data_IF_149067358658
#
_entry.id   IF_149067358658
#
_cell.length_a   1.000
_cell.length_b   1.000
_cell.length_c   1.000
_cell.angle_alpha   90.00
_cell.angle_beta   90.00
_cell.angle_gamma   90.00
#
_symmetry.space_group_name_H-M   'P 1'
#
loop_
_entity.id
_entity.type
_entity.pdbx_description
1 polymer ?
#
# COMPACT_ATOMS: atom_id res chain seq x y z
N UNK A 1 -3.14 -0.03 -13.11
CA UNK A 1 -2.47 -0.26 -12.04
C UNK A 1 -1.18 -0.82 -12.47
N UNK A 2 -0.12 0.10 -11.98
CA UNK A 2 1.02 -0.53 -12.32
C UNK A 2 1.52 -1.62 -11.40
N UNK A 3 2.26 -2.49 -11.92
CA UNK A 3 2.78 -3.66 -11.37
C UNK A 3 4.40 -3.84 -10.74
N UNK A 4 4.49 -3.14 -9.45
CA UNK A 4 5.62 -3.07 -9.83
C UNK A 4 6.60 -4.74 -8.79
N UNK A 5 7.35 -5.23 -9.43
CA UNK A 5 8.17 -6.41 -8.75
C UNK A 5 8.14 -6.50 -7.61
N UNK A 6 7.40 -6.97 -6.36
CA UNK A 6 7.57 -7.42 -5.04
C UNK A 6 8.71 -7.94 -4.31
N UNK A 7 9.76 -7.35 -3.42
CA UNK A 7 10.01 -8.21 -2.10
C UNK A 7 9.67 -8.00 -0.93
N UNK A 8 9.24 -8.91 -0.20
CA UNK A 8 8.69 -9.22 0.78
C UNK A 8 9.63 -8.87 1.88
N UNK A 9 9.38 -7.64 2.60
CA UNK A 9 10.97 -7.70 3.76
C UNK A 9 10.92 -8.61 4.88
N UNK A 10 9.70 -9.41 5.11
CA UNK A 10 10.06 -10.29 6.41
C UNK A 10 8.57 -10.83 6.04
N UNK A 11 9.14 -12.52 5.77
CA UNK A 11 8.26 -13.65 5.21
C UNK A 11 7.19 -14.01 6.75
N UNK A 12 7.53 -13.91 7.91
CA UNK A 12 6.81 -14.14 9.13
C UNK A 12 5.79 -13.12 9.27
N UNK A 13 6.06 -12.13 9.43
CA UNK A 13 5.23 -11.00 9.83
C UNK A 13 4.70 -10.25 7.99
N UNK A 14 5.61 -9.87 7.40
CA UNK A 14 5.00 -8.64 6.36
C UNK A 14 5.12 -10.04 5.01
N UNK A 15 5.12 -11.29 5.21
CA UNK A 15 4.37 -11.79 3.79
C UNK A 15 3.39 -13.17 3.97
N UNK A 16 3.12 -13.94 3.26
CA UNK A 16 2.91 -15.51 2.79
C UNK A 16 1.61 -15.02 2.06
N UNK A 17 1.08 -16.35 1.37
CA UNK A 17 0.34 -16.39 0.58
C UNK A 17 -1.18 -15.26 0.96
N UNK A 18 -1.77 -14.88 1.91
CA UNK A 18 -2.52 -13.72 2.36
C UNK A 18 -2.08 -12.53 2.42
N UNK A 19 -0.82 -12.11 2.27
CA UNK A 19 -0.02 -10.69 1.87
C UNK A 19 0.67 -10.80 0.52
N UNK A 20 0.79 -11.84 -0.47
CA UNK A 20 1.42 -11.81 -1.55
C UNK A 20 1.38 -9.87 -2.09
N UNK A 21 0.41 -9.35 -2.29
CA UNK A 21 0.40 -7.74 -2.97
C UNK A 21 -0.08 -7.25 -1.70
N UNK A 22 0.42 -5.72 -1.82
CA UNK A 22 -0.76 -4.57 -1.01
C UNK A 22 -0.68 -3.21 -2.53
N UNK A 23 -2.14 -2.99 -2.46
CA UNK A 23 -2.65 -2.01 -2.69
C UNK A 23 -2.76 -0.98 -1.76
N UNK A 24 -2.32 0.37 -2.64
CA UNK A 24 -2.45 2.09 -2.22
C UNK A 24 -2.97 2.70 -2.95
N UNK A 25 -4.34 3.16 -2.47
CA UNK A 25 -4.74 4.60 -3.20
C UNK A 25 -4.17 5.63 -3.65
N UNK A 26 -3.93 6.03 -4.75
CA UNK A 26 -2.92 7.45 -5.39
C UNK A 26 -3.57 8.79 -4.56
N UNK A 27 -4.76 8.75 -4.16
CA UNK A 27 -5.69 9.55 -3.80
C UNK A 27 -4.87 10.21 -2.10
N UNK A 28 -4.50 9.02 -1.09
CA UNK A 28 -3.66 9.49 -0.29
C UNK A 28 -2.48 9.62 0.09
N UNK A 29 -1.94 9.62 -1.64
CA UNK A 29 -0.62 10.67 -1.09
C UNK A 29 -0.94 12.02 -1.58
N UNK A 30 -1.77 13.10 -2.45
CA UNK A 30 -2.49 13.73 -1.68
C UNK A 30 -2.60 14.91 -0.69
N UNK A 31 -3.28 13.63 0.65
CA UNK A 31 -2.75 14.34 1.96
C UNK A 31 -1.37 14.08 2.32
N UNK A 32 -0.66 12.93 2.34
CA UNK A 32 0.48 13.08 2.69
C UNK A 32 1.46 13.93 2.01
N UNK A 33 1.33 14.23 1.11
CA UNK A 33 2.07 15.62 0.42
C UNK A 33 2.06 16.93 1.39
N UNK A 34 0.93 17.51 2.00
CA UNK A 34 0.36 18.05 2.88
C UNK A 34 1.20 18.34 3.88
N UNK A 35 1.92 16.83 4.32
CA UNK A 35 2.05 16.85 5.65
C UNK A 35 3.61 16.35 5.97
N UNK A 36 3.52 15.45 5.22
CA UNK A 36 5.43 15.22 4.46
C UNK A 36 6.07 16.04 3.57
N UNK A 37 6.76 16.89 4.49
CA UNK A 37 7.72 18.34 3.42
C UNK A 37 8.89 17.07 2.80
N UNK A 38 8.76 17.00 2.05
CA UNK A 38 9.61 15.95 1.29
C UNK A 38 9.67 16.25 -0.75
N UNK A 39 10.30 15.94 -1.38
CA UNK A 39 10.31 16.06 -2.90
C UNK A 39 10.38 14.56 -3.55
N UNK A 40 10.71 13.57 -3.40
CA UNK A 40 10.99 12.15 -3.55
C UNK A 40 9.91 11.59 -4.03
N UNK A 41 9.10 11.74 -4.23
CA UNK A 41 7.28 11.51 -4.30
C UNK A 41 7.31 10.25 -5.68
N UNK A 42 6.96 9.30 -5.58
CA UNK A 42 6.72 7.92 -6.80
C UNK A 42 5.74 7.10 -5.99
N UNK A 43 5.33 6.21 -7.37
CA UNK A 43 4.77 4.81 -7.01
C UNK A 43 5.44 4.15 -6.12
N UNK A 44 5.20 3.11 -4.88
CA UNK A 44 5.50 2.37 -4.18
C UNK A 44 6.18 3.29 -3.00
N UNK A 45 5.64 4.44 -2.77
CA UNK A 45 6.25 4.91 -2.00
C UNK A 45 6.20 4.64 -0.12
N UNK A 46 4.76 4.03 -0.09
CA UNK A 46 4.35 3.29 1.16
C UNK A 46 4.79 1.86 0.70
N UNK A 47 5.57 1.37 -0.08
CA UNK A 47 5.72 -0.10 -0.18
C UNK A 47 4.79 -1.31 -0.93
N UNK A 48 3.75 -0.25 -1.54
CA UNK A 48 2.92 -0.60 -2.34
C UNK A 48 3.40 -1.47 -3.78
N UNK A 49 3.12 -2.34 -3.80
CA UNK A 49 3.17 -3.69 -4.97
C UNK A 49 2.27 -2.83 -6.36
N UNK A 50 1.28 -1.94 -5.89
CA UNK A 50 0.11 -1.82 -6.70
C UNK A 50 -0.03 -0.26 -6.30
N UNK A 51 -0.35 0.53 -7.14
CA UNK A 51 -0.68 1.69 -6.64
C UNK A 51 -1.88 1.48 -7.79
N UNK A 52 -2.85 2.34 -7.02
CA UNK A 52 -4.04 2.13 -7.42
C UNK A 52 -4.86 3.92 -7.46
N UNK A 53 -6.26 3.93 -8.26
CA UNK A 53 -6.99 4.97 -8.65
C UNK A 53 -8.29 4.51 -8.29
N UNK A 54 -9.17 5.41 -7.63
CA UNK A 54 -10.81 5.26 -7.24
C UNK A 54 -10.94 3.70 -6.34
N UNK A 55 -9.72 3.22 -5.31
CA UNK A 55 -10.01 2.04 -4.44
C UNK A 55 -9.53 2.13 -3.52
N UNK A 56 -10.26 3.48 -2.53
CA UNK A 56 -10.55 3.44 -1.53
C UNK A 56 -10.78 2.86 -0.36
N UNK A 57 -10.48 3.16 0.99
CA UNK A 57 -11.01 2.16 1.95
C UNK A 57 -12.99 2.46 1.99
N UNK A 58 -13.26 3.03 1.71
CA UNK A 58 -14.27 2.86 1.50
C UNK A 58 -15.33 2.50 0.85
N UNK A 59 -14.28 2.13 -0.93
CA UNK A 59 -14.93 1.30 -1.47
C UNK A 59 -14.39 -0.24 -1.99
N UNK A 60 -13.41 -0.73 -1.05
CA UNK A 60 -12.72 -2.03 -1.27
C UNK A 60 -13.35 -2.34 0.11
N UNK A 61 -13.89 -3.29 -0.35
CA UNK A 61 -14.65 -4.69 0.86
C UNK A 61 -13.86 -6.19 0.76
N UNK A 62 -13.15 -6.36 1.84
CA UNK A 62 -12.72 -7.83 2.17
C UNK A 62 -13.76 -8.93 1.68
N UNK A 63 -13.47 -9.67 0.63
CA UNK A 63 -13.76 -10.60 -0.10
C UNK A 63 -13.49 -10.03 -1.29
N UNK A 64 -13.56 -8.84 -1.79
CA UNK A 64 -13.84 -8.55 -3.15
C UNK A 64 -12.53 -9.08 -4.00
N UNK A 65 -13.19 -9.28 -5.46
CA UNK A 65 -12.28 -9.86 -6.62
C UNK A 65 -11.99 -9.10 -7.42
N UNK A 66 -10.96 -9.04 -8.29
CA UNK A 66 -10.46 -8.05 -8.67
C UNK A 66 -9.83 -8.51 -9.72
N UNK A 67 -9.62 -8.07 -11.21
CA UNK A 67 -8.62 -8.92 -12.07
C UNK A 67 -8.13 -8.14 -12.77
N UNK A 68 -6.62 -7.84 -12.94
CA UNK A 68 -5.94 -7.14 -13.65
C UNK A 68 -4.90 -8.19 -14.53
N UNK A 69 -5.40 -8.02 -15.72
CA UNK A 69 -4.72 -8.97 -16.55
C UNK A 69 -5.16 -9.97 -16.72
N UNK A 70 -4.77 -11.37 -16.46
CA UNK A 70 -4.91 -12.28 -16.45
C UNK A 70 -4.78 -13.27 -15.08
N UNK A 71 -4.67 -12.27 -14.41
CA UNK A 71 -4.56 -12.76 -12.91
C UNK A 71 -5.82 -11.90 -12.01
N UNK A 72 -6.15 -12.66 -10.74
CA UNK A 72 -6.94 -12.75 -10.11
C UNK A 72 -6.49 -12.16 -8.57
N UNK A 73 -7.24 -11.43 -8.02
CA UNK A 73 -6.77 -10.85 -6.78
C UNK A 73 -8.07 -10.67 -5.79
N UNK A 74 -7.91 -11.04 -4.53
CA UNK A 74 -9.11 -10.79 -3.44
C UNK A 74 -8.39 -9.92 -2.03
N UNK A 75 -9.19 -9.46 -2.19
CA UNK A 75 -8.88 -8.16 -0.95
C UNK A 75 -9.24 -9.55 0.25
N UNK A 76 -8.03 -9.22 1.30
CA UNK A 76 -8.11 -9.81 1.98
C UNK A 76 -8.25 -9.41 3.82
N UNK A 77 -7.43 -8.50 3.70
CA UNK A 77 -7.40 -8.00 4.87
C UNK A 77 -7.09 -6.43 4.48
N UNK A 78 -7.14 -5.52 5.68
CA UNK A 78 -6.54 -4.18 5.45
C UNK A 78 -4.77 -4.03 6.24
N UNK A 79 -4.19 -3.16 5.15
CA UNK A 79 -2.98 -3.19 5.73
C UNK A 79 -2.19 -2.22 7.21
N UNK A 80 -2.45 -3.14 8.09
CA UNK A 80 -1.63 -2.40 9.30
C UNK A 80 -0.70 -2.04 9.73
N UNK A 81 -0.24 -0.17 9.87
CA UNK A 81 1.19 0.44 9.49
C UNK A 81 2.29 -0.24 10.81
N UNK A 82 3.51 -0.63 10.31
CA UNK A 82 4.49 -0.65 10.89
C UNK A 82 5.51 0.48 11.33
N UNK A 83 6.01 0.28 12.21
CA UNK A 83 7.00 1.56 12.77
C UNK A 83 8.21 1.72 11.55
N UNK A 84 8.50 0.79 10.70
CA UNK A 84 8.90 1.04 9.60
C UNK A 84 8.81 2.25 8.75
N UNK A 85 7.47 2.75 8.45
CA UNK A 85 7.29 4.01 7.82
C UNK A 85 7.32 4.95 8.47
N UNK A 86 6.93 5.59 9.47
CA UNK A 86 7.68 6.48 10.78
C UNK A 86 9.58 6.15 10.55
N UNK A 87 10.43 5.56 10.35
CA UNK A 87 11.32 5.68 10.12
C UNK A 87 11.88 5.83 9.01
N UNK A 88 11.04 5.79 7.67
CA UNK A 88 11.74 5.82 6.62
C UNK A 88 11.27 6.98 6.00
N UNK A 89 10.25 7.90 6.81
CA UNK A 89 9.56 9.09 6.57
C UNK A 89 10.03 10.25 7.71
N UNK A 90 10.87 9.63 8.51
CA UNK A 90 11.16 10.32 9.74
C UNK A 90 10.34 11.38 10.08
N UNK A 91 9.38 10.36 10.37
CA UNK A 91 7.97 11.23 10.93
C UNK A 91 7.86 10.81 12.20
N UNK A 92 7.35 12.08 13.31
CA UNK A 92 7.51 11.22 14.82
C UNK A 92 6.09 10.63 15.23
N UNK A 93 5.10 10.82 14.32
CA UNK A 93 3.70 10.73 15.06
C UNK A 93 3.18 9.14 13.59
N UNK A 94 2.38 8.52 14.40
CA UNK A 94 1.88 7.37 13.70
C UNK A 94 1.70 7.66 12.62
N UNK A 95 2.22 6.69 11.47
CA UNK A 95 1.49 6.95 9.77
C UNK A 95 0.32 5.90 9.71
N UNK A 96 -0.64 6.69 9.93
CA UNK A 96 -2.03 6.07 9.83
C UNK A 96 -2.13 5.48 8.05
N UNK A 97 -2.96 4.16 7.54
CA UNK A 97 -3.30 3.67 5.83
C UNK A 97 -4.46 3.54 5.78
#
# INVERSE_FOLDING_TARGET
AKVLRGKQADLTVHGGALKAVYAYDISYYEHWKKILVRDDWGYGLFGENLTTEGMQDSTVFIGSVYKIGSVIFKAIQPRFPCFKLNIRFSYEFRIEL
#
